data_IF_395453321812
#
_entry.id   IF_395453321812
#
_cell.length_a   1.000
_cell.length_b   1.000
_cell.length_c   1.000
_cell.angle_alpha   90.00
_cell.angle_beta   90.00
_cell.angle_gamma   90.00
#
_symmetry.space_group_name_H-M   'P 1'
#
loop_
_entity.id
_entity.type
_entity.pdbx_description
1 polymer ?
#
# COMPACT_ATOMS: atom_id res chain seq x y z
N UNK A 1 -19.43 19.47 13.75
CA UNK A 1 -18.27 18.80 13.42
C UNK A 1 -18.91 18.62 11.97
N UNK A 2 -17.89 19.27 10.86
CA UNK A 2 -18.09 18.77 9.79
C UNK A 2 -18.26 16.84 9.06
N UNK A 3 -18.87 16.73 8.30
CA UNK A 3 -18.64 15.47 7.98
C UNK A 3 -17.16 15.60 7.31
N UNK A 4 -16.58 13.83 7.14
CA UNK A 4 -15.60 14.00 6.03
C UNK A 4 -16.20 13.87 4.09
N UNK A 5 -17.38 14.22 4.45
CA UNK A 5 -18.51 14.33 2.80
C UNK A 5 -17.96 15.71 2.48
N UNK A 6 -18.06 16.80 3.52
CA UNK A 6 -17.56 18.13 3.41
C UNK A 6 -16.14 18.84 3.58
N UNK A 7 -15.46 17.91 3.59
CA UNK A 7 -13.84 18.38 3.50
C UNK A 7 -13.95 18.06 2.30
N UNK A 8 -12.34 18.83 1.88
CA UNK A 8 -11.68 19.33 0.79
C UNK A 8 -10.97 18.13 0.68
N UNK A 9 -10.23 17.73 -0.59
CA UNK A 9 -9.70 16.23 -1.10
C UNK A 9 -8.08 16.38 -0.45
N UNK A 10 -8.04 18.02 -0.49
CA UNK A 10 -6.22 17.80 0.10
C UNK A 10 -6.33 17.33 1.76
N UNK A 11 -7.61 17.93 2.15
CA UNK A 11 -7.29 17.68 3.79
C UNK A 11 -7.80 16.21 4.04
N UNK A 12 -8.63 15.94 3.19
CA UNK A 12 -9.07 14.18 3.53
C UNK A 12 -7.79 13.07 3.34
N UNK A 13 -6.85 13.52 2.02
CA UNK A 13 -5.78 12.83 1.84
C UNK A 13 -4.67 13.28 3.22
N UNK A 14 -4.52 14.46 3.52
CA UNK A 14 -3.72 14.78 4.83
C UNK A 14 -4.11 14.19 5.77
N UNK A 15 -5.72 13.71 6.29
CA UNK A 15 -5.86 13.02 7.20
C UNK A 15 -5.55 11.41 7.48
N UNK A 16 -5.69 10.95 5.95
CA UNK A 16 -5.38 9.57 5.47
C UNK A 16 -4.27 9.01 5.87
N UNK A 17 -3.09 10.39 5.44
CA UNK A 17 -1.98 10.04 5.36
C UNK A 17 -1.57 10.42 7.31
N UNK A 18 -1.55 10.68 7.88
CA UNK A 18 -1.28 11.07 9.29
C UNK A 18 -1.91 9.60 10.04
N UNK A 19 -3.41 8.91 9.52
CA UNK A 19 -3.67 7.42 10.02
C UNK A 19 -2.73 6.76 9.53
N UNK A 20 -2.48 6.74 8.36
CA UNK A 20 -1.56 5.34 7.89
C UNK A 20 0.33 5.59 8.29
N UNK A 21 0.22 6.45 8.83
CA UNK A 21 1.52 6.55 9.57
C UNK A 21 1.39 6.44 11.16
N UNK A 22 0.18 6.42 11.93
CA UNK A 22 0.03 6.51 12.62
C UNK A 22 -0.14 4.72 13.12
N UNK A 23 -0.90 4.35 11.94
CA UNK A 23 -0.65 2.93 11.99
C UNK A 23 0.55 1.77 12.14
N UNK A 24 1.33 2.68 11.23
CA UNK A 24 2.66 1.98 10.63
C UNK A 24 3.64 2.11 12.33
N UNK A 25 3.52 3.28 12.67
CA UNK A 25 3.83 3.96 14.14
C UNK A 25 3.84 2.67 15.12
N UNK A 26 2.49 2.15 15.42
CA UNK A 26 1.66 1.43 16.43
C UNK A 26 2.12 -0.01 16.30
N UNK A 27 2.36 -0.31 14.68
CA UNK A 27 2.86 -1.86 14.26
C UNK A 27 4.65 -1.91 14.50
N UNK A 28 5.24 -1.17 14.55
CA UNK A 28 6.61 -0.77 15.22
C UNK A 28 6.70 -1.00 16.56
N UNK A 29 6.39 -0.09 17.27
CA UNK A 29 6.31 0.49 18.69
C UNK A 29 5.72 -0.23 19.40
N UNK A 30 4.29 -0.81 19.34
CA UNK A 30 3.00 -1.16 20.44
C UNK A 30 2.92 -2.61 19.97
N UNK A 31 2.64 -3.14 18.72
CA UNK A 31 2.40 -4.49 18.61
C UNK A 31 4.20 -5.14 18.33
N UNK A 32 4.40 -5.73 19.35
CA UNK A 32 6.11 -5.97 19.11
C UNK A 32 5.74 -7.47 18.10
N UNK A 33 5.84 -7.30 17.46
CA UNK A 33 5.94 -8.44 15.94
C UNK A 33 7.69 -8.37 15.76
N UNK A 34 7.98 -9.57 16.83
CA UNK A 34 9.56 -10.42 16.23
C UNK A 34 8.86 -11.27 15.04
N UNK A 35 7.28 -11.12 14.44
CA UNK A 35 7.15 -11.17 13.22
C UNK A 35 7.76 -10.71 12.06
N UNK A 36 9.12 -10.95 12.07
CA UNK A 36 8.83 -11.45 10.47
C UNK A 36 9.02 -12.69 10.66
N UNK A 37 7.66 -13.54 9.79
CA UNK A 37 7.48 -14.88 9.88
C UNK A 37 8.32 -15.48 8.88
N UNK A 38 9.65 -14.60 8.40
CA UNK A 38 10.76 -15.57 7.69
C UNK A 38 11.65 -15.39 8.73
N UNK A 39 12.10 -14.28 9.43
CA UNK A 39 12.72 -14.60 10.52
C UNK A 39 12.61 -15.92 11.53
N UNK A 40 11.36 -15.76 11.97
CA UNK A 40 10.89 -16.69 12.25
C UNK A 40 11.25 -18.10 12.16
N UNK A 41 10.52 -18.52 10.88
CA UNK A 41 10.84 -19.89 9.95
C UNK A 41 12.47 -20.21 9.81
N UNK A 42 13.13 -19.07 9.81
CA UNK A 42 14.61 -19.11 8.98
C UNK A 42 15.69 -19.48 10.43
N UNK A 43 14.99 -18.28 11.69
CA UNK A 43 16.33 -18.34 12.65
C UNK A 43 15.29 -18.71 13.97
N UNK A 44 14.49 -18.91 14.52
CA UNK A 44 13.53 -19.70 15.46
C UNK A 44 12.57 -18.88 16.31
N UNK A 45 12.02 -18.87 17.62
CA UNK A 45 10.95 -17.88 17.92
C UNK A 45 11.54 -17.40 19.53
N UNK A 46 12.70 -17.65 19.57
CA UNK A 46 13.50 -16.85 20.39
C UNK A 46 14.30 -15.36 20.13
N UNK A 47 13.51 -15.11 19.19
CA UNK A 47 14.23 -13.50 17.73
C UNK A 47 13.45 -12.63 19.54
N UNK A 48 14.13 -11.06 19.27
CA UNK A 48 13.99 -10.18 19.87
C UNK A 48 13.94 -9.09 19.02
N UNK A 49 12.85 -7.84 19.37
CA UNK A 49 12.61 -6.82 18.83
C UNK A 49 13.76 -5.90 18.59
N UNK A 50 14.32 -5.44 17.41
CA UNK A 50 15.70 -4.14 17.49
C UNK A 50 16.96 -5.21 17.69
N UNK A 51 16.96 -6.40 17.95
CA UNK A 51 18.39 -6.93 17.35
C UNK A 51 19.06 -6.39 16.10
N UNK A 52 20.38 -5.65 16.27
CA UNK A 52 21.03 -4.98 15.05
C UNK A 52 21.26 -5.84 14.03
N UNK A 53 21.18 -7.01 14.06
CA UNK A 53 21.20 -7.79 12.79
C UNK A 53 20.06 -8.31 12.12
N UNK A 54 19.34 -8.05 12.13
CA UNK A 54 17.38 -7.86 12.06
C UNK A 54 16.53 -6.98 10.84
N UNK A 55 16.19 -6.83 10.59
CA UNK A 55 15.13 -5.59 9.50
C UNK A 55 14.34 -5.09 10.91
N UNK A 56 13.80 -3.76 10.40
CA UNK A 56 13.13 -2.70 11.28
C UNK A 56 12.17 -2.74 9.69
N UNK A 57 11.26 -2.83 10.60
CA UNK A 57 9.56 -3.11 9.85
C UNK A 57 9.01 -1.71 9.53
N UNK A 58 9.46 -0.54 9.99
CA UNK A 58 9.08 0.33 9.39
C UNK A 58 9.62 0.72 8.17
N UNK A 59 10.60 0.42 7.86
CA UNK A 59 11.57 0.75 6.79
C UNK A 59 10.40 -0.34 5.60
N UNK A 60 9.93 -1.62 5.61
CA UNK A 60 9.22 -2.21 4.71
C UNK A 60 8.11 -1.52 3.90
N UNK A 61 7.75 -1.39 3.20
CA UNK A 61 7.11 -0.98 2.18
C UNK A 61 5.74 -1.53 1.76
N UNK A 62 5.60 -2.30 2.02
CA UNK A 62 4.52 -3.36 2.36
C UNK A 62 3.58 -3.28 3.70
N UNK A 63 4.08 -2.89 4.96
CA UNK A 63 3.77 -2.27 6.03
C UNK A 63 3.19 -0.54 5.62
N UNK A 64 3.43 -0.03 5.21
CA UNK A 64 2.77 1.30 4.65
C UNK A 64 1.82 0.97 3.27
N UNK A 65 1.95 0.02 2.54
CA UNK A 65 0.30 -0.66 1.92
C UNK A 65 -0.38 -0.90 2.82
N UNK A 66 -0.49 -2.28 3.42
CA UNK A 66 -0.83 -2.22 4.81
C UNK A 66 -1.74 -0.81 5.31
N UNK A 67 -1.54 -0.37 5.73
CA UNK A 67 -1.62 0.74 6.85
C UNK A 67 -2.30 2.04 5.79
N UNK A 68 -2.01 2.11 4.01
CA UNK A 68 -2.90 2.92 3.76
C UNK A 68 -3.97 2.30 3.03
N UNK A 69 -3.94 0.96 3.04
CA UNK A 69 -4.95 0.00 2.92
C UNK A 69 -6.37 -0.10 4.40
N UNK A 70 -5.92 0.39 5.21
CA UNK A 70 -7.00 0.63 6.31
C UNK A 70 -7.56 2.03 6.29
N UNK A 71 -6.23 3.21 6.25
CA UNK A 71 -6.57 4.14 5.98
C UNK A 71 -8.01 4.85 4.62
N UNK A 72 -7.44 4.15 3.69
CA UNK A 72 -8.65 3.97 2.78
C UNK A 72 -9.95 4.07 3.19
N UNK A 73 -10.24 3.24 4.61
CA UNK A 73 -11.54 3.39 4.65
C UNK A 73 -12.66 4.59 4.74
N UNK A 74 -11.80 5.43 5.34
CA UNK A 74 -11.75 6.57 5.76
C UNK A 74 -12.54 7.20 4.22
N UNK A 75 -11.81 7.28 3.11
CA UNK A 75 -12.39 7.94 2.27
C UNK A 75 -12.34 7.41 0.94
N UNK A 76 -13.19 6.73 0.35
CA UNK A 76 -12.61 5.40 -0.44
C UNK A 76 -12.36 5.88 -2.36
N UNK A 77 -13.15 7.27 -2.07
CA UNK A 77 -12.63 7.77 -3.91
C UNK A 77 -11.38 8.44 -3.75
N UNK A 78 -10.74 9.04 -2.79
CA UNK A 78 -9.18 9.79 -2.97
C UNK A 78 -8.37 8.69 -3.66
N UNK A 79 -8.59 9.71 -5.36
CA UNK A 79 -7.56 9.25 -6.40
C UNK A 79 -5.86 9.05 -6.13
N UNK A 80 -5.22 9.91 -4.92
CA UNK A 80 -4.01 9.40 -4.66
C UNK A 80 -3.49 8.21 -3.70
N UNK A 81 -4.73 7.77 -2.89
CA UNK A 81 -4.51 6.41 -2.03
C UNK A 81 -5.12 5.54 -3.09
N UNK A 82 -5.93 5.57 -3.94
CA UNK A 82 -6.04 4.43 -4.65
C UNK A 82 -4.84 3.97 -5.84
N UNK A 83 -4.19 5.25 -6.35
CA UNK A 83 -3.33 5.27 -7.25
C UNK A 83 -1.94 4.47 -6.90
N UNK A 84 -1.87 4.88 -4.90
CA UNK A 84 -0.54 4.31 -4.41
C UNK A 84 -1.10 2.94 -4.50
N UNK A 85 -1.79 2.82 -3.80
CA UNK A 85 -2.24 1.37 -3.19
C UNK A 85 -2.29 0.01 -4.67
N UNK A 86 -3.27 0.51 -5.83
CA UNK A 86 -3.02 -0.06 -6.97
C UNK A 86 -2.16 -0.45 -7.16
N UNK A 87 -0.87 0.35 -7.94
CA UNK A 87 0.52 -0.09 -8.18
C UNK A 87 1.02 -0.80 -7.09
N UNK A 88 0.79 -1.28 -6.29
CA UNK A 88 1.67 -2.61 -5.36
C UNK A 88 0.65 -4.11 -5.23
N UNK A 89 -0.34 -3.90 -6.29
CA UNK A 89 -1.39 -5.20 -6.46
C UNK A 89 -0.13 -6.41 -6.83
N UNK A 90 0.59 -6.24 -7.90
CA UNK A 90 1.88 -7.34 -7.99
C UNK A 90 2.69 -7.77 -7.25
N UNK A 91 3.58 -7.04 -6.34
CA UNK A 91 4.97 -7.10 -5.20
C UNK A 91 3.82 -7.63 -3.82
N UNK A 92 2.31 -7.31 -3.36
CA UNK A 92 1.39 -7.86 -2.58
C UNK A 92 1.41 -9.78 -3.14
N UNK A 93 1.21 -9.69 -4.25
CA UNK A 93 0.16 -10.72 -4.86
C UNK A 93 1.54 -11.95 -5.17
N UNK A 94 2.75 -11.16 -5.51
CA UNK A 94 3.88 -12.02 -5.37
C UNK A 94 4.38 -12.85 -4.18
N UNK A 95 4.24 -11.48 -3.08
CA UNK A 95 4.50 -11.86 -1.27
C UNK A 95 3.43 -13.11 -0.76
N UNK A 96 2.29 -12.92 -1.27
CA UNK A 96 1.31 -13.53 -0.91
C UNK A 96 1.55 -15.15 -1.22
N UNK A 97 1.73 -15.24 -2.84
CA UNK A 97 1.91 -16.48 -3.34
C UNK A 97 3.53 -17.35 -2.76
N UNK A 98 4.34 -16.43 -2.44
CA UNK A 98 5.61 -16.91 -1.83
C UNK A 98 5.58 -17.47 -0.63
N UNK A 99 5.09 -16.57 0.28
CA UNK A 99 4.94 -16.72 1.77
C UNK A 99 3.78 -17.79 2.46
N UNK A 100 2.65 -17.47 1.93
CA UNK A 100 1.38 -18.04 1.83
C UNK A 100 0.88 -19.25 1.28
N UNK A 101 1.05 -19.37 0.33
CA UNK A 101 1.21 -20.21 -0.52
C UNK A 101 2.41 -21.45 -0.53
N UNK A 102 3.56 -21.29 -0.88
CA UNK A 102 4.71 -22.06 -0.85
C UNK A 102 5.00 -22.22 0.35
N UNK A 103 5.36 -21.50 1.18
CA UNK A 103 5.80 -21.10 3.02
C UNK A 103 5.29 -21.60 3.45
N UNK A 104 3.90 -21.42 3.34
CA UNK A 104 2.24 -22.13 4.49
C UNK A 104 2.48 -20.37 5.43
N UNK A 105 3.23 -19.13 5.23
CA UNK A 105 3.45 -18.67 6.90
C UNK A 105 1.58 -17.99 6.35
N UNK A 106 0.89 -18.43 6.82
CA UNK A 106 -0.89 -18.01 7.23
C UNK A 106 -0.57 -17.18 8.00
N UNK A 107 0.57 -16.62 8.70
CA UNK A 107 0.42 -15.67 9.73
C UNK A 107 0.80 -14.01 9.35
N UNK A 108 1.44 -14.21 8.00
CA UNK A 108 1.76 -13.10 7.42
C UNK A 108 0.73 -12.61 6.73
N UNK A 109 -0.47 -11.59 7.63
CA UNK A 109 -1.64 -11.29 6.93
C UNK A 109 -1.53 -9.79 6.37
N UNK A 110 -0.64 -8.96 6.63
CA UNK A 110 -0.31 -7.84 6.58
C UNK A 110 -0.42 -7.72 5.37
N UNK A 111 -0.30 -8.49 4.17
CA UNK A 111 -0.06 -8.78 2.86
C UNK A 111 -1.07 -8.92 1.97
N UNK A 112 -2.27 -9.75 3.13
CA UNK A 112 -3.48 -10.05 2.78
C UNK A 112 -4.18 -8.61 2.68
N UNK A 113 -4.81 -7.97 3.50
CA UNK A 113 -5.49 -6.53 3.47
C UNK A 113 -5.15 -5.89 2.07
N UNK A 114 -4.12 -5.11 1.75
CA UNK A 114 -3.29 -4.70 0.80
C UNK A 114 -4.30 -5.43 -0.80
N UNK A 115 -3.77 -6.33 -1.09
CA UNK A 115 -4.28 -7.30 -1.87
C UNK A 115 -5.33 -7.02 -2.31
N UNK A 116 -6.66 -7.43 -1.71
CA UNK A 116 -7.86 -7.52 -1.36
C UNK A 116 -8.56 -6.17 -1.75
N UNK A 117 -7.53 -4.98 -1.07
CA UNK A 117 -8.13 -3.48 -1.10
C UNK A 117 -7.63 -3.16 -2.31
N UNK A 118 -7.00 -3.64 -3.49
CA UNK A 118 -6.23 -3.50 -4.52
C UNK A 118 -6.96 -4.09 -5.56
N UNK A 119 -7.77 -5.77 -5.35
CA UNK A 119 -8.23 -5.82 -6.68
C UNK A 119 -9.89 -5.55 -6.36
N UNK A 120 -10.45 -4.79 -5.22
CA UNK A 120 -11.35 -3.87 -4.86
C UNK A 120 -11.50 -2.64 -5.72
N UNK A 121 -10.13 -1.93 -6.02
CA UNK A 121 -9.97 -0.97 -6.59
C UNK A 121 -10.45 -0.77 -7.90
N UNK A 122 -9.39 -1.87 -8.46
CA UNK A 122 -9.55 -2.67 -10.29
C UNK A 122 -10.67 -2.67 -9.95
N UNK A 123 -11.71 -3.38 -9.31
CA UNK A 123 -13.12 -3.59 -9.93
C UNK A 123 -14.13 -2.34 -9.87
N UNK A 124 -13.94 -1.80 -8.50
CA UNK A 124 -14.86 -1.53 -8.19
C UNK A 124 -14.52 0.42 -8.37
N UNK A 125 -13.45 0.97 -8.28
CA UNK A 125 -12.92 2.23 -8.27
C UNK A 125 -12.09 2.51 -9.63
N UNK A 126 -12.18 1.47 -10.23
CA UNK A 126 -11.12 2.04 -11.65
C UNK A 126 -11.19 3.25 -12.14
N UNK A 127 -12.09 3.97 -11.94
CA UNK A 127 -12.76 5.45 -12.69
C UNK A 127 -11.87 6.56 -11.91
N UNK A 128 -11.41 6.23 -10.53
CA UNK A 128 -10.32 6.68 -10.17
C UNK A 128 -8.62 6.63 -10.40
N UNK A 129 -8.17 5.82 -10.80
CA UNK A 129 -6.97 5.62 -11.30
C UNK A 129 -6.71 6.26 -12.52
N UNK A 130 -5.73 6.65 -12.81
CA UNK A 130 -4.37 7.19 -13.74
C UNK A 130 -3.26 7.19 -14.24
N UNK A 131 -2.83 6.72 -15.71
CA UNK A 131 -1.60 6.52 -15.96
C UNK A 131 -0.39 7.58 -15.39
N UNK A 132 -0.77 8.57 -15.20
CA UNK A 132 0.38 10.05 -14.98
C UNK A 132 0.71 9.53 -13.37
N UNK A 133 0.06 8.91 -12.34
CA UNK A 133 0.74 8.70 -11.06
C UNK A 133 1.55 7.68 -11.31
N UNK A 134 2.00 6.85 -12.69
CA UNK A 134 2.98 5.51 -11.82
C UNK A 134 3.95 5.59 -12.22
N UNK A 135 4.51 7.09 -12.53
CA UNK A 135 6.22 7.44 -12.65
C UNK A 135 6.39 8.23 -11.29
N UNK A 136 5.41 8.73 -10.46
CA UNK A 136 6.11 9.06 -8.77
C UNK A 136 5.73 7.66 -8.04
N UNK A 137 4.87 6.98 -8.64
CA UNK A 137 4.71 5.85 -7.94
C UNK A 137 6.16 5.02 -7.86
N UNK A 138 7.11 4.78 -9.33
CA UNK A 138 8.17 4.10 -9.54
C UNK A 138 9.60 5.28 -8.71
N UNK A 139 9.27 6.91 -8.76
CA UNK A 139 10.11 7.31 -7.52
C UNK A 139 10.27 6.97 -6.30
N UNK A 140 9.27 6.80 -5.85
CA UNK A 140 8.61 6.51 -4.33
C UNK A 140 9.04 5.41 -4.18
N UNK A 141 9.05 4.26 -4.56
CA UNK A 141 9.55 3.02 -4.96
C UNK A 141 10.80 2.69 -4.68
N UNK A 142 11.54 3.48 -5.84
CA UNK A 142 13.04 3.53 -5.66
C UNK A 142 13.71 4.02 -4.68
N UNK A 143 13.33 5.44 -4.52
CA UNK A 143 13.66 5.89 -3.09
C UNK A 143 13.45 5.59 -1.77
N UNK A 144 12.49 4.61 -2.08
CA UNK A 144 12.46 3.95 -0.69
C UNK A 144 13.03 2.47 -0.62
N UNK A 145 13.70 1.52 -1.65
CA UNK A 145 14.32 0.51 -1.75
C UNK A 145 16.10 0.74 -1.50
N UNK A 146 16.42 2.49 -2.18
CA UNK A 146 17.51 2.62 -1.84
C UNK A 146 17.65 3.20 -0.51
N UNK A 147 16.97 3.52 0.01
CA UNK A 147 17.05 3.84 1.46
C UNK A 147 16.70 2.38 2.40
N UNK A 148 15.94 1.82 2.14
CA UNK A 148 16.13 0.69 2.87
C UNK A 148 17.40 -0.29 2.68
N UNK A 149 18.07 -0.29 1.46
CA UNK A 149 19.55 -0.99 0.89
C UNK A 149 20.61 -0.50 1.43
N UNK A 150 20.37 1.47 1.43
CA UNK A 150 22.01 1.84 2.22
C UNK A 150 21.45 1.92 3.73
N UNK A 151 20.70 1.60 4.43
CA UNK A 151 20.29 1.73 5.99
C UNK A 151 20.18 0.41 6.70
N UNK A 152 20.34 -0.79 5.89
CA UNK A 152 20.16 -1.75 6.03
C UNK A 152 19.12 -2.40 7.09
N UNK A 153 18.25 -1.47 6.84
CA UNK A 153 17.26 -1.54 7.35
C UNK A 153 15.38 -2.45 7.06
N UNK A 154 15.78 -2.86 6.10
CA UNK A 154 14.91 -4.37 5.55
C UNK A 154 15.32 -5.01 4.08
N UNK A 155 15.62 -6.35 4.13
CA UNK A 155 15.70 -7.56 3.16
C UNK A 155 16.78 -7.56 3.41
N UNK A 156 17.61 -6.85 3.98
CA UNK A 156 19.26 -6.98 3.85
C UNK A 156 19.81 -8.33 3.77
N UNK A 157 19.16 -9.56 4.29
CA UNK A 157 19.78 -11.11 4.04
C UNK A 157 18.78 -11.75 2.90
N UNK A 158 18.51 -10.96 1.80
CA UNK A 158 17.46 -11.06 0.62
C UNK A 158 19.13 -11.06 -0.57
N UNK A 159 19.34 -11.86 -1.06
CA UNK A 159 20.12 -12.10 -2.22
C UNK A 159 19.61 -10.66 -3.06
N UNK A 160 20.61 -9.70 -3.76
CA UNK A 160 19.97 -8.86 -4.43
C UNK A 160 20.02 -8.99 -5.76
N UNK A 161 19.54 -10.20 -6.25
CA UNK A 161 19.18 -10.42 -7.51
C UNK A 161 17.86 -10.63 -6.87
N UNK A 162 16.85 -11.36 -6.13
CA UNK A 162 16.02 -11.80 -5.86
C UNK A 162 14.79 -9.86 -6.02
N UNK A 163 15.65 -8.82 -5.23
CA UNK A 163 14.93 -7.77 -4.84
C UNK A 163 15.28 -6.97 -6.06
N UNK A 164 16.49 -7.17 -6.97
CA UNK A 164 16.34 -6.52 -8.74
C UNK A 164 15.01 -7.27 -9.44
N UNK A 165 14.95 -8.51 -9.65
CA UNK A 165 13.76 -8.89 -10.34
C UNK A 165 11.96 -8.25 -9.46
N UNK A 166 12.13 -8.50 -7.95
CA UNK A 166 11.30 -7.61 -7.86
C UNK A 166 10.35 -6.36 -8.39
N UNK A 167 11.91 -5.62 -8.46
CA UNK A 167 11.71 -4.15 -8.61
C UNK A 167 11.61 -4.39 -10.57
N UNK A 168 11.77 -5.19 -11.14
CA UNK A 168 12.12 -5.12 -12.57
C UNK A 168 10.36 -5.70 -12.82
N UNK A 169 10.07 -6.59 -11.96
CA UNK A 169 8.57 -7.11 -12.35
C UNK A 169 7.11 -6.40 -12.11
N UNK A 170 7.68 -5.27 -10.85
CA UNK A 170 7.07 -4.33 -10.59
C UNK A 170 6.80 -3.45 -11.50
N UNK A 171 7.91 -2.63 -12.37
CA UNK A 171 8.29 -1.90 -12.71
C UNK A 171 7.40 -2.29 -14.34
N UNK A 172 7.66 -3.19 -15.02
CA UNK A 172 6.57 -3.87 -15.89
C UNK A 172 5.30 -3.79 -16.18
N UNK A 173 5.05 -5.06 -14.75
CA UNK A 173 4.10 -4.97 -14.69
C UNK A 173 2.95 -3.57 -14.07
N UNK A 174 3.58 -2.76 -13.65
CA UNK A 174 3.25 -1.34 -13.50
C UNK A 174 2.59 -0.82 -14.40
N UNK A 175 3.81 -0.59 -15.65
CA UNK A 175 3.55 -0.49 -16.71
C UNK A 175 2.31 -0.53 -17.84
N UNK A 176 2.17 -2.16 -17.86
CA UNK A 176 1.04 -2.86 -18.27
C UNK A 176 -0.36 -2.58 -17.51
N UNK A 177 0.03 -2.28 -16.40
CA UNK A 177 -1.54 -1.80 -15.48
C UNK A 177 -1.72 -0.53 -15.62
N UNK A 178 -0.73 0.35 -15.82
CA UNK A 178 -1.15 1.93 -16.05
C UNK A 178 -1.60 2.18 -17.47
N UNK A 179 -1.32 1.36 -18.54
CA UNK A 179 -1.97 1.61 -19.72
C UNK A 179 -3.81 1.19 -19.61
N UNK A 180 -4.35 0.77 -18.75
CA UNK A 180 -5.20 0.21 -18.36
C UNK A 180 -6.32 1.59 -18.16
N UNK A 181 -5.49 2.51 -17.38
CA UNK A 181 -6.05 3.33 -16.89
C UNK A 181 -5.96 4.94 -17.83
N UNK A 182 -6.98 6.06 -17.50
CA UNK A 182 -6.88 7.31 -17.74
C UNK A 182 -5.84 8.19 -17.66
N UNK A 183 -5.86 8.89 -18.96
CA UNK A 183 -3.69 9.73 -18.58
C UNK A 183 -4.53 10.86 -17.55
N UNK A 184 -5.61 11.58 -17.50
CA UNK A 184 -5.99 12.36 -16.96
C UNK A 184 -7.28 12.45 -16.06
N UNK A 185 -7.24 12.95 -14.67
CA UNK A 185 -8.46 13.48 -14.49
C UNK A 185 -9.49 13.80 -15.13
N UNK A 186 -10.65 13.59 -16.04
CA UNK A 186 -11.55 13.76 -16.58
C UNK A 186 -12.85 14.32 -15.05
N UNK A 187 -11.91 15.03 -14.27
CA UNK A 187 -12.73 16.04 -13.51
C UNK A 187 -13.79 16.71 -14.91
N UNK A 188 -14.75 16.23 -14.49
CA UNK A 188 -16.15 17.00 -14.65
C UNK A 188 -15.92 18.41 -13.16
N UNK A 189 -15.67 19.06 -13.43
CA UNK A 189 -15.31 20.18 -12.82
C UNK A 189 -17.09 20.79 -12.90
N UNK A 190 -18.16 20.09 -11.87
CA UNK A 190 -19.23 20.92 -11.74
C UNK A 190 -18.61 21.32 -9.96
N UNK A 191 -18.00 22.68 -10.34
CA UNK A 191 -17.52 23.93 -9.70
C UNK A 191 -18.87 24.38 -8.43
N UNK A 192 -19.64 23.11 -8.11
CA UNK A 192 -20.81 23.49 -7.59
C UNK A 192 -21.22 22.29 -6.50
N UNK A 193 -21.29 22.92 -5.21
CA UNK A 193 -21.87 21.54 -4.47
C UNK A 193 -23.22 20.97 -5.12
N UNK A 194 -22.88 19.47 -5.36
CA UNK A 194 -24.48 19.16 -5.58
C UNK A 194 -25.01 19.32 -4.55
N UNK A 195 -25.97 19.72 -4.74
CA UNK A 195 -27.61 20.06 -4.12
C UNK A 195 -28.00 18.35 -3.83
N UNK A 196 -27.73 18.27 -3.00
CA UNK A 196 -28.36 16.52 -2.49
C UNK A 196 -29.63 16.95 -2.89
N UNK A 197 -30.35 17.02 -3.98
CA UNK A 197 -31.60 16.85 -4.13
C UNK A 197 -32.11 15.33 -4.25
N UNK A 198 -33.05 14.77 -3.03
CA UNK A 198 -33.98 14.17 -2.54
C UNK A 198 -33.79 12.93 -4.23
N UNK A 199 -33.38 12.49 -4.43
CA UNK A 199 -34.16 11.18 -5.35
C UNK A 199 -34.93 10.75 -4.49
N UNK A 200 -36.10 10.79 -4.62
CA UNK A 200 -37.37 9.67 -4.17
C UNK A 200 -36.55 8.60 -4.29
N UNK A 201 -37.08 7.44 -3.64
CA UNK A 201 -36.96 6.25 -3.84
C UNK A 201 -38.27 5.80 -4.35
N UNK A 202 -38.24 5.07 -5.93
CA UNK A 202 -38.70 4.50 -6.53
C UNK A 202 -38.59 2.88 -6.13
N UNK A 203 -40.08 3.07 -5.50
CA UNK A 203 -40.05 1.23 -5.07
C UNK A 203 -40.06 0.27 -6.34
#
# INVERSE_FOLDING_TARGET
MKRISELNLKTITCIQLFIATIISLIYQFVIPLNWNPLDVAMFGPDIEHGDPKRNIQIATISQWWFSFSVAWFIYRENPYVNNFLVYSIFSSGTIILLEIVLFGLFWDYIHIVPFLVNCYILWKKRDTLFQKWLPYYLILFTSWYFLVFIFDLAYFGAPIWMIVFDFVSMVILGIGLSFTFPDSIRMKWSLFPLEYKNQPHRD
#
